data_IF_313487152499
#
_entry.id   IF_313487152499
#
_cell.length_a   1.000
_cell.length_b   1.000
_cell.length_c   1.000
_cell.angle_alpha   90.00
_cell.angle_beta   90.00
_cell.angle_gamma   90.00
#
_symmetry.space_group_name_H-M   'P 1'
#
loop_
_entity.id
_entity.type
_entity.pdbx_description
1 polymer ?
#
# COMPACT_ATOMS: atom_id res chain seq x y z
N UNK A 1 -7.71 17.66 -63.63
CA UNK A 1 -8.53 18.02 -63.01
C UNK A 1 -9.06 16.75 -61.43
N UNK A 2 -9.02 15.25 -62.33
CA UNK A 2 -9.65 14.27 -60.75
C UNK A 2 -8.61 13.85 -59.99
N UNK A 3 -7.00 14.28 -60.93
CA UNK A 3 -5.63 13.41 -59.85
C UNK A 3 -5.39 14.18 -58.70
N UNK A 4 -5.91 15.82 -58.82
CA UNK A 4 -5.23 16.61 -57.44
C UNK A 4 -6.31 16.24 -56.53
N UNK A 5 -7.86 15.61 -56.83
CA UNK A 5 -8.97 15.69 -55.83
C UNK A 5 -8.76 14.33 -55.35
N UNK A 6 -8.11 13.39 -55.52
CA UNK A 6 -7.96 12.13 -55.38
C UNK A 6 -6.32 12.52 -53.99
N UNK A 7 -5.73 12.66 -54.84
CA UNK A 7 -4.58 13.23 -53.98
C UNK A 7 -5.07 13.70 -52.34
N UNK A 8 -5.52 14.81 -52.32
CA UNK A 8 -6.12 15.76 -51.91
C UNK A 8 -7.00 14.83 -50.37
N UNK A 9 -8.17 14.11 -51.35
CA UNK A 9 -8.54 13.15 -49.93
C UNK A 9 -8.03 11.97 -49.72
N UNK A 10 -6.64 11.16 -50.11
CA UNK A 10 -6.07 10.11 -49.88
C UNK A 10 -4.89 11.02 -48.82
N UNK A 11 -4.84 12.19 -48.89
CA UNK A 11 -3.95 13.12 -47.79
C UNK A 11 -4.93 13.79 -46.26
N UNK A 12 -6.04 13.92 -46.93
CA UNK A 12 -7.13 13.63 -45.59
C UNK A 12 -7.20 12.65 -44.69
N UNK A 13 -7.53 11.74 -45.48
CA UNK A 13 -7.92 10.32 -44.92
C UNK A 13 -6.58 9.51 -44.04
N UNK A 14 -5.14 9.85 -44.42
CA UNK A 14 -4.05 9.89 -43.39
C UNK A 14 -3.97 10.77 -42.40
N UNK A 15 -4.40 11.59 -42.51
CA UNK A 15 -4.36 12.83 -41.34
C UNK A 15 -5.01 12.44 -40.32
N UNK A 16 -6.59 11.95 -40.88
CA UNK A 16 -7.22 11.50 -39.95
C UNK A 16 -6.91 9.93 -39.23
N UNK A 17 -6.47 9.25 -40.13
CA UNK A 17 -5.58 8.01 -38.99
C UNK A 17 -4.59 8.56 -38.47
N UNK A 18 -3.58 9.08 -38.79
CA UNK A 18 -3.01 9.45 -37.78
C UNK A 18 -2.88 10.19 -36.54
N UNK A 19 -4.10 11.12 -36.55
CA UNK A 19 -4.78 11.46 -35.35
C UNK A 19 -5.63 10.47 -34.84
N UNK A 20 -6.01 9.94 -35.20
CA UNK A 20 -6.72 8.61 -34.38
C UNK A 20 -6.02 7.32 -33.87
N UNK A 21 -4.69 7.31 -34.65
CA UNK A 21 -3.82 6.48 -34.18
C UNK A 21 -2.65 6.89 -33.26
N UNK A 22 -2.67 8.45 -32.80
CA UNK A 22 -2.41 9.56 -31.65
C UNK A 22 -3.24 9.20 -30.71
N UNK A 23 -4.42 9.54 -30.80
CA UNK A 23 -5.45 9.69 -29.34
C UNK A 23 -5.51 8.00 -29.00
N UNK A 24 -5.51 7.24 -29.74
CA UNK A 24 -5.84 6.14 -29.70
C UNK A 24 -4.48 6.02 -28.64
N UNK A 25 -3.06 5.45 -29.00
CA UNK A 25 -1.71 5.64 -28.21
C UNK A 25 -1.88 6.20 -27.16
N UNK A 26 -1.96 7.95 -26.69
CA UNK A 26 -2.47 8.69 -25.56
C UNK A 26 -3.55 7.74 -24.86
N UNK A 27 -4.59 7.19 -25.36
CA UNK A 27 -5.43 6.80 -24.51
C UNK A 27 -4.76 5.52 -23.47
N UNK A 28 -4.16 4.35 -24.73
CA UNK A 28 -3.67 3.64 -23.54
C UNK A 28 -2.91 3.63 -22.79
N UNK A 29 -1.92 4.91 -23.10
CA UNK A 29 -0.80 4.91 -21.95
C UNK A 29 -1.51 5.21 -21.13
N UNK A 30 -2.82 6.13 -21.00
CA UNK A 30 -3.44 7.10 -19.49
C UNK A 30 -4.21 5.50 -18.90
N UNK A 31 -4.94 4.84 -20.07
CA UNK A 31 -5.19 3.61 -19.26
C UNK A 31 -4.06 2.25 -18.55
N UNK A 32 -3.27 2.22 -19.22
CA UNK A 32 -2.06 1.21 -18.86
C UNK A 32 -1.23 2.08 -17.63
N UNK A 33 -1.24 3.23 -17.30
CA UNK A 33 -1.11 3.70 -15.86
C UNK A 33 -1.73 3.99 -14.95
N UNK A 34 -3.10 4.26 -15.46
CA UNK A 34 -4.49 4.06 -14.25
C UNK A 34 -4.33 2.39 -13.73
N UNK A 35 -3.71 1.39 -14.64
CA UNK A 35 -4.11 0.29 -14.27
C UNK A 35 -2.57 0.00 -13.40
N UNK A 36 -1.55 0.43 -13.44
CA UNK A 36 -0.47 0.41 -13.07
C UNK A 36 -0.67 0.57 -11.46
N UNK A 37 -0.93 1.66 -11.25
CA UNK A 37 -1.21 2.47 -10.25
C UNK A 37 -2.44 1.63 -9.10
N UNK A 38 -3.49 1.11 -10.02
CA UNK A 38 -4.01 0.63 -8.84
C UNK A 38 -3.49 -0.77 -8.23
N UNK A 39 -2.70 -1.41 -8.85
CA UNK A 39 -1.08 -2.77 -8.80
C UNK A 39 -0.31 -2.06 -7.98
N UNK A 40 -0.33 -1.01 -7.19
CA UNK A 40 0.65 -0.34 -6.74
C UNK A 40 0.38 0.33 -5.01
N UNK A 41 -1.39 0.28 -5.35
CA UNK A 41 -1.99 -0.36 -3.95
C UNK A 41 -1.58 -1.42 -3.96
N UNK A 42 -0.77 -1.94 -3.39
CA UNK A 42 -0.68 -3.15 -2.17
C UNK A 42 -1.54 -2.98 -0.99
N UNK A 43 -2.63 -3.48 -1.13
CA UNK A 43 -3.74 -3.10 0.36
C UNK A 43 -3.08 -3.09 1.26
N UNK A 44 -2.96 -1.67 2.03
CA UNK A 44 -2.53 -1.56 3.16
C UNK A 44 -3.10 -2.37 4.03
N UNK A 45 -4.41 -2.83 3.89
CA UNK A 45 -4.71 -3.49 5.02
C UNK A 45 -4.43 -5.30 4.84
N UNK A 46 -3.80 -5.38 3.63
CA UNK A 46 -3.12 -6.91 3.51
C UNK A 46 -1.47 -7.05 4.27
N UNK A 47 -0.68 -5.65 4.76
CA UNK A 47 0.14 -5.53 4.90
C UNK A 47 0.45 -6.47 6.06
N UNK A 48 1.56 -7.39 6.62
CA UNK A 48 1.99 -7.91 7.57
C UNK A 48 3.19 -7.51 8.18
N UNK A 49 3.86 -8.13 9.12
CA UNK A 49 5.04 -7.21 9.68
C UNK A 49 5.93 -8.59 8.86
N UNK A 50 7.26 -7.85 8.91
CA UNK A 50 8.18 -8.91 8.56
C UNK A 50 8.78 -10.21 9.90
N UNK A 51 8.52 -10.09 10.83
CA UNK A 51 8.00 -10.78 11.73
C UNK A 51 7.25 -12.18 11.25
N UNK A 52 6.22 -11.63 10.50
CA UNK A 52 5.03 -13.00 10.37
C UNK A 52 5.58 -13.88 8.95
N UNK A 53 6.25 -12.66 7.99
CA UNK A 53 6.35 -13.37 6.80
C UNK A 53 7.68 -13.84 6.35
N UNK A 54 8.42 -13.92 7.32
CA UNK A 54 9.90 -14.10 7.26
C UNK A 54 10.10 -15.23 8.90
N UNK A 55 10.13 -16.43 8.67
CA UNK A 55 10.63 -17.35 9.46
C UNK A 55 11.73 -17.52 10.32
N UNK A 56 12.91 -17.17 8.96
CA UNK A 56 14.24 -16.98 9.65
C UNK A 56 14.37 -15.81 11.02
N UNK A 57 13.77 -14.55 10.15
CA UNK A 57 13.75 -13.16 10.75
C UNK A 57 12.93 -13.78 12.38
N UNK A 58 11.85 -14.32 12.17
CA UNK A 58 11.13 -14.51 13.37
C UNK A 58 11.35 -15.64 14.52
N UNK A 59 12.22 -16.70 13.85
CA UNK A 59 13.20 -17.33 14.66
C UNK A 59 14.37 -16.36 15.15
N UNK A 60 15.01 -15.65 13.96
CA UNK A 60 16.30 -15.11 15.02
C UNK A 60 15.42 -14.06 16.34
N UNK A 61 14.98 -13.29 16.31
CA UNK A 61 13.86 -12.24 17.39
C UNK A 61 13.67 -13.33 18.47
N UNK A 62 12.89 -14.78 17.80
CA UNK A 62 12.18 -15.36 19.53
C UNK A 62 13.76 -15.90 20.13
N UNK A 63 14.93 -16.39 19.29
CA UNK A 63 16.53 -16.92 20.32
C UNK A 63 17.32 -15.20 21.11
N UNK A 64 17.03 -14.33 20.34
CA UNK A 64 17.68 -13.49 20.75
C UNK A 64 16.56 -12.89 21.90
N UNK A 65 15.41 -12.96 21.80
CA UNK A 65 14.64 -12.92 23.10
C UNK A 65 14.65 -13.85 24.17
N UNK A 66 15.00 -15.20 24.02
CA UNK A 66 15.42 -16.40 25.03
C UNK A 66 16.72 -16.05 25.76
N UNK A 67 17.97 -15.42 24.95
CA UNK A 67 19.24 -14.95 25.70
C UNK A 67 18.81 -13.76 26.10
N UNK A 68 18.26 -12.78 25.54
CA UNK A 68 18.49 -11.64 26.86
C UNK A 68 17.72 -11.91 28.13
N UNK A 69 16.63 -12.89 27.93
CA UNK A 69 15.40 -12.50 28.85
C UNK A 69 16.53 -13.13 30.40
N UNK A 70 17.20 -14.05 30.17
CA UNK A 70 18.04 -13.79 31.37
C UNK A 70 19.17 -13.07 32.04
N UNK A 71 19.69 -12.04 31.69
CA UNK A 71 19.97 -10.93 32.08
C UNK A 71 18.91 -9.57 32.04
N UNK A 72 18.19 -9.64 31.59
CA UNK A 72 16.94 -8.49 31.90
C UNK A 72 16.81 -7.97 33.25
N UNK A 73 16.56 -7.26 33.80
CA UNK A 73 15.90 -6.47 35.30
C UNK A 73 14.92 -5.94 34.89
N UNK A 74 14.09 -6.35 36.25
CA UNK A 74 12.52 -6.41 35.55
C UNK A 74 12.24 -4.55 36.75
N UNK A 75 13.32 -4.57 37.55
CA UNK A 75 13.20 -3.29 38.04
C UNK A 75 13.14 -1.92 37.20
N UNK A 76 14.76 -2.19 36.12
CA UNK A 76 14.55 -1.09 35.33
C UNK A 76 14.08 -0.90 33.71
N UNK A 77 12.71 -1.34 34.00
CA UNK A 77 11.96 -1.71 33.00
C UNK A 77 11.23 -0.01 32.95
N UNK A 78 11.01 0.40 31.44
CA UNK A 78 10.55 1.63 31.41
C UNK A 78 8.55 1.53 31.64
N UNK A 79 8.10 2.37 31.20
CA UNK A 79 6.48 2.31 31.09
C UNK A 79 6.63 1.67 29.19
N UNK A 80 7.48 2.14 28.62
CA UNK A 80 6.71 1.86 27.09
C UNK A 80 7.21 0.08 27.26
N UNK A 81 8.44 -0.48 27.76
CA UNK A 81 8.59 -1.80 27.52
C UNK A 81 7.85 -2.62 28.12
N UNK A 82 6.95 -2.22 29.53
CA UNK A 82 5.71 -2.90 29.89
C UNK A 82 4.61 -2.84 29.14
N UNK A 83 4.29 -1.30 28.26
CA UNK A 83 3.35 -1.26 27.22
C UNK A 83 3.62 -2.12 25.84
N UNK A 84 5.05 -2.40 25.69
CA UNK A 84 5.00 -3.21 24.31
C UNK A 84 5.07 -4.41 24.85
N UNK A 85 5.28 -5.45 25.94
CA UNK A 85 4.61 -6.60 26.33
C UNK A 85 3.25 -6.72 26.24
N UNK A 86 2.60 -5.72 27.04
CA UNK A 86 0.86 -5.76 26.73
C UNK A 86 0.44 -5.76 25.33
N UNK A 87 0.84 -5.27 24.67
CA UNK A 87 0.62 -5.13 22.65
C UNK A 87 1.41 -6.36 22.45
N UNK A 88 2.47 -6.90 23.01
CA UNK A 88 2.59 -8.42 22.43
C UNK A 88 2.34 -9.65 22.72
N UNK A 89 1.40 -9.08 23.91
CA UNK A 89 0.48 -10.47 24.95
C UNK A 89 -0.70 -10.57 24.06
N UNK A 90 -1.38 -9.79 23.79
CA UNK A 90 -2.36 -9.48 22.37
C UNK A 90 -2.20 -9.62 21.62
N UNK A 91 -1.53 -10.11 20.52
CA UNK A 91 -1.23 -10.71 19.74
C UNK A 91 -1.11 -9.27 18.50
N UNK A 92 -1.03 -8.18 19.46
CA UNK A 92 -1.46 -6.77 18.53
C UNK A 92 1.17 -6.44 17.58
N UNK A 93 0.25 -6.26 16.59
CA UNK A 93 1.47 -5.24 15.65
C UNK A 93 0.81 -4.07 15.50
N UNK A 94 1.87 -3.60 14.33
CA UNK A 94 1.97 -2.43 13.62
C UNK A 94 0.60 -2.34 12.84
N UNK A 95 0.59 -3.26 12.33
CA UNK A 95 -0.85 -3.10 10.90
C UNK A 95 -1.85 -3.82 11.56
N UNK A 96 -1.79 -4.70 12.56
CA UNK A 96 -3.16 -4.84 13.39
C UNK A 96 -3.60 -3.73 14.27
N UNK A 97 -2.86 -2.66 14.41
CA UNK A 97 -3.07 -1.78 15.45
C UNK A 97 -3.74 -0.61 14.25
N UNK A 98 -3.37 -0.62 13.42
CA UNK A 98 -3.62 0.74 12.42
C UNK A 98 -5.22 0.18 11.66
N UNK A 99 -5.16 -1.22 11.42
CA UNK A 99 -6.51 -1.67 11.35
C UNK A 99 -7.52 -1.14 12.01
N UNK A 100 -7.39 -1.86 13.26
CA UNK A 100 -8.07 -1.71 14.36
C UNK A 100 -8.49 0.16 14.44
N UNK A 101 -7.69 0.67 14.73
CA UNK A 101 -8.13 2.55 14.54
C UNK A 101 -8.83 2.71 13.56
N UNK A 102 -8.42 2.24 12.23
CA UNK A 102 -9.09 2.78 11.30
C UNK A 102 -10.78 1.91 11.09
N UNK A 103 -10.72 0.88 11.84
CA UNK A 103 -12.19 -0.06 11.61
C UNK A 103 -13.61 1.33 12.12
N UNK A 104 -15.05 1.39 11.05
CA UNK A 104 -15.92 2.69 11.34
C UNK A 104 -15.84 3.40 10.44
N UNK A 105 -16.73 4.69 10.78
CA UNK A 105 -16.42 5.64 9.50
C UNK A 105 -15.98 7.04 9.85
N UNK A 106 -15.54 7.73 9.08
CA UNK A 106 -15.11 9.20 10.05
C UNK A 106 -15.72 9.71 10.97
N UNK A 107 -17.01 9.59 11.07
CA UNK A 107 -17.56 9.99 12.23
C UNK A 107 -17.61 9.52 13.50
N UNK A 108 -17.36 8.28 13.47
CA UNK A 108 -17.29 7.26 14.59
C UNK A 108 -16.15 7.75 15.52
N UNK A 109 -15.01 7.68 14.10
CA UNK A 109 -13.41 8.29 14.82
C UNK A 109 -13.46 9.52 15.41
N UNK A 110 -13.85 10.70 14.98
CA UNK A 110 -14.08 11.63 15.05
C UNK A 110 -14.84 11.97 16.70
N UNK A 111 -15.96 11.22 16.67
CA UNK A 111 -16.48 11.45 17.91
C UNK A 111 -16.08 10.44 19.26
N UNK A 112 -15.22 9.38 18.42
CA UNK A 112 -14.33 8.73 20.03
C UNK A 112 -13.43 9.67 19.95
N UNK A 113 -12.37 10.22 18.95
CA UNK A 113 -11.31 11.02 19.84
C UNK A 113 -11.60 12.60 20.71
N UNK A 114 -13.05 13.07 20.14
CA UNK A 114 -13.71 14.22 21.28
C UNK A 114 -13.84 13.29 22.20
N UNK A 115 -13.81 12.49 22.87
CA UNK A 115 -14.40 12.05 23.88
C UNK A 115 -13.35 11.44 25.16
N UNK A 116 -12.11 11.40 24.38
CA UNK A 116 -11.25 10.95 24.80
C UNK A 116 -11.02 12.30 25.72
#
# INVERSE_FOLDING_TARGET
MATTTIAATISSTIMIICIYVYVYMEFIDCVLECELEAVNNVDEDLRQSKQDTDEDHATRLKLLRQDLSSVRNPNKMQAIDIHYEDIVSKGMDKYRTLRAIREGNTKKRVDQFESM
#
